data_IF_464994909939
#
_entry.id   IF_464994909939
#
_cell.length_a   1.000
_cell.length_b   1.000
_cell.length_c   1.000
_cell.angle_alpha   90.00
_cell.angle_beta   90.00
_cell.angle_gamma   90.00
#
_symmetry.space_group_name_H-M   'P 1'
#
loop_
_entity.id
_entity.type
_entity.pdbx_description
1 polymer ?
#
# COMPACT_ATOMS: atom_id res chain seq x y z
N UNK A 1 -10.92 -28.86 11.36
CA UNK A 1 -11.83 -27.70 11.03
C UNK A 1 -10.69 -26.28 11.46
N UNK A 2 -10.61 -25.97 10.55
CA UNK A 2 -9.61 -24.31 10.21
C UNK A 2 -10.59 -23.20 11.96
N UNK A 3 -10.38 -23.34 12.63
CA UNK A 3 -10.31 -22.88 13.85
C UNK A 3 -10.56 -21.26 13.62
N UNK A 4 -11.73 -20.49 13.08
CA UNK A 4 -11.85 -19.10 13.17
C UNK A 4 -12.20 -18.37 14.03
N UNK A 5 -11.38 -17.28 14.55
CA UNK A 5 -11.59 -16.11 15.55
C UNK A 5 -12.11 -15.55 15.06
N UNK A 6 -13.28 -14.67 15.98
CA UNK A 6 -14.21 -13.71 15.87
C UNK A 6 -13.50 -12.45 16.04
N UNK A 7 -13.42 -10.94 15.37
CA UNK A 7 -13.27 -9.84 15.49
C UNK A 7 -13.67 -9.95 17.31
N UNK A 8 -12.80 -9.05 17.81
CA UNK A 8 -13.31 -8.31 18.91
C UNK A 8 -14.36 -7.40 19.20
N UNK A 9 -14.22 -6.63 18.13
CA UNK A 9 -15.10 -5.55 17.77
C UNK A 9 -14.38 -3.94 18.05
N UNK A 10 -13.32 -3.73 18.18
CA UNK A 10 -13.14 -2.66 18.25
C UNK A 10 -12.29 -2.56 16.80
N UNK A 11 -11.82 -3.58 15.94
CA UNK A 11 -11.35 -3.28 15.27
C UNK A 11 -12.07 -3.64 13.80
N UNK A 12 -11.93 -3.11 12.64
CA UNK A 12 -12.87 -3.71 11.13
C UNK A 12 -12.41 -4.38 10.73
N UNK A 13 -12.81 -5.72 10.69
CA UNK A 13 -12.55 -6.84 9.80
C UNK A 13 -12.85 -6.90 8.59
N UNK A 14 -12.36 -7.19 7.66
CA UNK A 14 -12.70 -6.91 5.91
C UNK A 14 -13.68 -8.13 5.95
N UNK A 15 -13.21 -9.40 6.13
CA UNK A 15 -14.22 -10.69 6.19
C UNK A 15 -15.51 -10.84 6.61
N UNK A 16 -15.18 -10.23 8.18
CA UNK A 16 -16.11 -10.78 9.07
C UNK A 16 -16.89 -9.53 9.63
N UNK A 17 -18.44 -9.50 10.00
CA UNK A 17 -18.88 -8.55 10.57
C UNK A 17 -18.90 -9.46 12.79
N UNK A 18 -18.91 -7.83 13.09
CA UNK A 18 -18.69 -8.07 14.73
C UNK A 18 -19.72 -9.83 15.30
N UNK A 19 -20.98 -9.81 14.14
CA UNK A 19 -21.74 -11.01 14.47
C UNK A 19 -21.33 -12.50 13.96
N UNK A 20 -20.00 -12.00 13.42
CA UNK A 20 -19.75 -13.45 12.68
C UNK A 20 -19.98 -13.68 11.65
N UNK A 21 -20.79 -12.66 10.67
CA UNK A 21 -21.04 -13.26 9.80
C UNK A 21 -19.85 -12.64 8.31
N UNK A 22 -20.09 -13.13 7.30
CA UNK A 22 -18.89 -13.46 6.20
C UNK A 22 -19.66 -12.03 5.59
N UNK A 23 -18.85 -10.87 4.96
CA UNK A 23 -19.72 -9.31 4.39
C UNK A 23 -19.88 -10.17 3.21
N UNK A 24 -20.28 -9.19 2.13
CA UNK A 24 -20.92 -10.21 0.76
C UNK A 24 -19.64 -9.97 -0.32
N UNK A 25 -18.96 -9.57 -0.17
CA UNK A 25 -17.77 -9.24 -0.91
C UNK A 25 -16.74 -10.35 -0.80
N UNK A 26 -16.79 -11.33 0.16
CA UNK A 26 -16.11 -12.15 0.68
C UNK A 26 -16.97 -13.41 0.49
N UNK A 27 -18.51 -13.64 -0.01
CA UNK A 27 -19.09 -14.52 -0.29
C UNK A 27 -18.59 -15.78 -0.99
N UNK A 28 -18.08 -15.41 -2.64
CA UNK A 28 -17.67 -16.44 -3.02
C UNK A 28 -16.51 -17.58 -2.26
N UNK A 29 -15.65 -16.32 -1.99
CA UNK A 29 -14.06 -16.90 -1.52
C UNK A 29 -14.50 -17.81 -0.53
N UNK A 30 -15.46 -17.11 0.57
CA UNK A 30 -16.19 -17.93 1.65
C UNK A 30 -16.86 -18.84 1.45
N UNK A 31 -17.69 -19.72 0.21
CA UNK A 31 -18.18 -20.85 -0.34
C UNK A 31 -17.49 -21.61 -0.74
N UNK A 32 -16.48 -21.39 -1.58
CA UNK A 32 -15.30 -21.63 -1.80
C UNK A 32 -14.60 -22.21 -0.81
N UNK A 33 -13.77 -21.64 0.18
CA UNK A 33 -12.96 -21.81 1.43
C UNK A 33 -13.78 -23.19 2.54
N UNK A 34 -14.87 -22.84 2.57
CA UNK A 34 -16.00 -23.78 3.09
C UNK A 34 -16.65 -25.14 2.52
N UNK A 35 -16.34 -25.21 1.17
CA UNK A 35 -16.41 -26.49 0.21
C UNK A 35 -15.09 -27.21 -0.42
N UNK A 36 -13.90 -26.70 -0.05
CA UNK A 36 -12.72 -26.76 -0.21
C UNK A 36 -12.14 -28.24 1.13
N UNK A 37 -11.67 -28.85 0.59
CA UNK A 37 -10.83 -29.83 1.65
C UNK A 37 -9.76 -29.26 2.37
N UNK A 38 -9.50 -29.68 3.70
CA UNK A 38 -8.61 -28.93 4.74
C UNK A 38 -6.87 -29.52 4.03
N UNK A 39 -6.88 -30.57 3.23
CA UNK A 39 -5.55 -31.36 3.07
C UNK A 39 -5.04 -30.32 1.52
N UNK A 40 -6.22 -30.20 1.20
CA UNK A 40 -5.97 -29.46 -0.58
C UNK A 40 -5.38 -28.00 -0.01
N UNK A 41 -6.02 -27.32 1.23
CA UNK A 41 -5.83 -25.72 1.49
C UNK A 41 -4.07 -26.42 2.11
N UNK A 42 -4.14 -26.89 2.75
CA UNK A 42 -2.54 -27.14 3.57
C UNK A 42 -1.51 -27.51 2.34
N UNK A 43 -1.86 -28.48 1.49
CA UNK A 43 -1.01 -28.54 0.65
C UNK A 43 -0.60 -27.55 -0.70
N UNK A 44 -1.62 -26.60 -0.90
CA UNK A 44 -1.81 -25.12 -2.07
C UNK A 44 -0.53 -24.18 -1.29
N UNK A 45 -0.77 -24.62 0.04
CA UNK A 45 -0.51 -23.68 0.90
C UNK A 45 1.38 -23.66 1.05
N UNK A 46 1.62 -24.64 1.00
CA UNK A 46 2.53 -25.51 1.23
C UNK A 46 3.28 -25.40 0.31
N UNK A 47 2.61 -25.59 -1.38
CA UNK A 47 3.59 -25.29 -2.71
C UNK A 47 3.82 -24.06 -2.98
N UNK A 48 3.52 -23.20 -2.05
CA UNK A 48 2.76 -21.62 -2.50
C UNK A 48 4.18 -21.10 -1.69
N UNK A 49 4.21 -21.62 -0.86
CA UNK A 49 5.48 -21.64 0.09
C UNK A 49 7.21 -21.39 -0.36
N UNK A 50 7.15 -22.88 -1.04
CA UNK A 50 7.73 -23.35 -1.73
C UNK A 50 8.30 -22.58 -3.01
N UNK A 51 7.07 -22.36 -3.80
CA UNK A 51 7.39 -21.29 -5.12
C UNK A 51 7.95 -20.25 -5.09
N UNK A 52 7.40 -19.42 -3.60
CA UNK A 52 8.02 -18.08 -3.29
C UNK A 52 9.48 -18.45 -2.72
N UNK A 53 9.99 -19.67 -1.82
CA UNK A 53 11.26 -19.95 -1.99
C UNK A 53 12.12 -19.83 -2.99
N UNK A 54 11.38 -20.66 -3.85
CA UNK A 54 12.24 -21.14 -5.45
C UNK A 54 12.37 -19.26 -6.06
N UNK A 55 11.43 -18.54 -6.15
CA UNK A 55 11.04 -17.55 -6.82
C UNK A 55 12.54 -16.77 -6.60
N UNK A 56 12.76 -16.36 -4.91
CA UNK A 56 13.82 -15.79 -4.45
C UNK A 56 13.18 -14.60 -4.24
N UNK A 57 12.05 -14.27 -3.70
CA UNK A 57 11.25 -13.00 -3.50
C UNK A 57 11.75 -13.59 -1.73
N UNK A 58 12.76 -12.38 -1.52
CA UNK A 58 13.54 -11.95 -0.26
C UNK A 58 13.33 -10.46 0.07
N UNK A 59 12.89 -10.20 1.22
CA UNK A 59 13.38 -8.73 1.20
C UNK A 59 14.59 -8.70 2.45
N UNK A 60 15.27 -7.36 1.87
CA UNK A 60 16.58 -7.06 2.94
C UNK A 60 15.84 -6.10 4.23
N UNK A 61 16.02 -6.73 5.54
CA UNK A 61 15.46 -6.51 6.78
C UNK A 61 16.60 -5.00 6.95
N UNK A 62 16.42 -3.87 6.81
CA UNK A 62 17.51 -2.89 7.35
C UNK A 62 17.28 -2.88 8.88
N UNK A 63 18.24 -3.39 9.39
CA UNK A 63 18.40 -3.32 10.67
C UNK A 63 19.26 -4.10 11.74
N UNK A 64 19.81 -4.80 11.04
CA UNK A 64 21.06 -5.88 11.86
C UNK A 64 22.06 -6.13 11.17
N UNK A 65 23.41 -6.23 11.10
CA UNK A 65 24.63 -6.70 10.48
C UNK A 65 24.94 -8.13 10.03
N UNK A 66 23.39 -8.52 10.17
CA UNK A 66 23.17 -10.04 9.33
C UNK A 66 22.24 -9.94 7.74
N UNK A 67 22.83 -9.81 7.06
CA UNK A 67 22.13 -9.81 5.65
C UNK A 67 21.82 -11.53 5.64
N UNK A 68 20.30 -11.66 6.44
CA UNK A 68 20.09 -13.02 6.62
C UNK A 68 18.87 -12.39 5.35
N UNK A 69 18.66 -13.08 4.10
CA UNK A 69 17.66 -12.86 3.45
C UNK A 69 16.61 -13.57 4.11
N UNK A 70 15.04 -12.93 4.33
CA UNK A 70 13.68 -13.54 4.85
C UNK A 70 13.15 -13.68 3.83
N UNK A 71 12.44 -14.11 3.72
CA UNK A 71 11.37 -14.51 3.19
C UNK A 71 10.14 -14.10 3.18
N UNK A 72 8.68 -13.24 2.76
CA UNK A 72 8.18 -12.72 2.86
C UNK A 72 6.90 -13.44 3.18
N UNK A 73 6.58 -13.43 4.30
CA UNK A 73 5.56 -14.52 4.45
C UNK A 73 4.23 -14.32 3.51
N UNK A 74 3.83 -15.55 3.10
CA UNK A 74 2.67 -15.65 1.88
C UNK A 74 1.48 -16.13 3.24
N UNK A 75 0.65 -15.08 2.84
CA UNK A 75 -1.08 -15.85 3.49
C UNK A 75 -1.94 -15.68 1.83
N UNK A 76 -2.89 -17.00 1.86
CA UNK A 76 -3.50 -17.28 1.02
C UNK A 76 -4.87 -16.52 1.22
N UNK A 77 -5.34 -16.03 2.19
CA UNK A 77 -6.53 -15.30 2.33
C UNK A 77 -6.50 -14.00 1.46
N UNK A 78 -7.17 -13.64 0.46
CA UNK A 78 -6.96 -12.48 -0.46
C UNK A 78 -7.92 -11.49 0.28
N UNK A 79 -6.86 -10.42 0.41
CA UNK A 79 -7.41 -8.69 0.85
C UNK A 79 -8.80 -8.34 -0.24
N UNK A 80 -10.03 -8.37 -0.33
CA UNK A 80 -10.90 -8.50 -1.60
C UNK A 80 -11.48 -6.93 -1.17
N UNK A 81 -11.39 -5.70 -2.21
CA UNK A 81 -11.93 -4.67 -2.27
C UNK A 81 -13.09 -4.53 -2.98
N UNK A 82 -14.30 -4.06 -2.32
CA UNK A 82 -15.33 -3.74 -3.30
C UNK A 82 -14.78 -2.75 -4.52
N UNK A 83 -15.62 -2.97 -5.67
CA UNK A 83 -15.47 -2.50 -6.68
C UNK A 83 -16.12 -0.29 -6.37
N UNK A 84 -16.79 -0.15 -5.76
CA UNK A 84 -17.04 1.13 -5.23
C UNK A 84 -16.07 2.34 -4.39
N UNK A 85 -15.50 0.76 -3.19
CA UNK A 85 -14.23 1.07 -2.83
C UNK A 85 -13.26 1.69 -3.36
N UNK A 86 -12.99 0.66 -4.37
CA UNK A 86 -11.70 0.93 -5.40
C UNK A 86 -11.88 2.22 -5.68
N UNK A 87 -12.95 2.26 -6.51
CA UNK A 87 -13.00 3.50 -7.27
C UNK A 87 -12.67 4.67 -6.86
N UNK A 88 -13.33 4.94 -5.13
CA UNK A 88 -12.85 5.96 -4.41
C UNK A 88 -11.37 5.79 -4.33
N UNK A 89 -11.03 4.94 -3.72
CA UNK A 89 -9.43 4.63 -3.69
C UNK A 89 -8.45 5.74 -5.06
N UNK A 90 -9.19 4.66 -6.07
CA UNK A 90 -8.16 5.17 -7.16
C UNK A 90 -8.45 7.16 -7.48
N UNK A 91 -9.62 7.41 -7.74
CA UNK A 91 -9.79 8.88 -7.68
C UNK A 91 -9.13 9.33 -6.68
N UNK A 92 -9.09 9.40 -5.14
CA UNK A 92 -8.50 10.26 -4.04
C UNK A 92 -7.00 9.68 -4.54
N UNK A 93 -6.48 8.88 -4.73
CA UNK A 93 -5.12 8.65 -5.16
C UNK A 93 -4.52 9.42 -6.64
N UNK A 94 -5.06 9.59 -7.43
CA UNK A 94 -5.21 10.48 -8.45
C UNK A 94 -4.66 12.22 -8.46
N UNK A 95 -5.74 11.96 -7.32
CA UNK A 95 -6.05 13.74 -6.95
C UNK A 95 -4.57 13.84 -6.23
N UNK A 96 -4.44 12.91 -5.03
CA UNK A 96 -3.30 13.45 -4.18
C UNK A 96 -2.00 13.80 -5.42
N UNK A 97 -1.51 12.50 -5.98
CA UNK A 97 -0.60 12.41 -6.90
C UNK A 97 -0.44 13.89 -7.76
N UNK A 98 -1.24 14.24 -8.31
CA UNK A 98 -1.80 15.25 -9.00
C UNK A 98 -1.30 16.51 -8.51
N UNK A 99 -1.84 16.58 -6.96
CA UNK A 99 -1.19 17.52 -6.29
C UNK A 99 -0.19 17.64 -6.03
N UNK A 100 0.86 16.40 -5.61
CA UNK A 100 1.83 16.22 -4.79
C UNK A 100 3.31 16.91 -5.61
N UNK A 101 2.70 16.52 -7.46
CA UNK A 101 3.26 16.99 -8.28
C UNK A 101 3.21 18.50 -8.25
N UNK A 102 2.40 19.08 -8.98
CA UNK A 102 2.16 20.97 -8.61
C UNK A 102 2.64 21.48 -7.39
N UNK A 103 2.71 20.55 -6.27
CA UNK A 103 3.41 21.20 -5.05
C UNK A 103 4.72 21.23 -5.76
N UNK A 104 5.69 20.02 -5.94
CA UNK A 104 6.61 19.96 -6.76
C UNK A 104 7.04 21.39 -7.47
N UNK A 105 6.37 21.51 -8.50
CA UNK A 105 6.37 21.88 -9.39
C UNK A 105 6.70 23.89 -8.92
N UNK A 106 5.39 24.10 -8.49
CA UNK A 106 5.49 24.72 -7.25
C UNK A 106 6.92 25.29 -6.60
N UNK A 107 7.25 24.52 -5.57
CA UNK A 107 8.28 25.14 -4.70
C UNK A 107 9.91 25.27 -5.77
N UNK A 108 9.97 24.49 -6.95
CA UNK A 108 11.17 24.43 -7.70
C UNK A 108 11.10 25.58 -8.74
N UNK A 109 10.08 26.54 -8.66
CA UNK A 109 9.38 27.67 -9.85
C UNK A 109 9.46 28.75 -8.68
N UNK A 110 7.88 29.02 -9.04
CA UNK A 110 7.43 30.13 -8.23
C UNK A 110 6.96 30.49 -6.77
N UNK A 111 7.16 29.31 -6.26
CA UNK A 111 6.81 29.19 -4.82
C UNK A 111 5.51 30.18 -4.71
N UNK A 112 4.22 30.01 -4.85
CA UNK A 112 3.22 30.33 -4.92
C UNK A 112 2.50 29.94 -3.71
N UNK A 113 3.05 28.79 -3.17
CA UNK A 113 2.06 28.38 -1.89
C UNK A 113 2.87 28.74 -0.57
N UNK A 114 4.09 29.28 -0.24
CA UNK A 114 4.93 29.70 0.56
C UNK A 114 4.88 30.84 0.79
N UNK A 115 4.80 32.05 -0.76
CA UNK A 115 4.01 33.72 -0.60
C UNK A 115 3.10 33.66 0.00
N UNK A 116 1.96 32.69 -0.36
CA UNK A 116 0.02 32.60 0.34
C UNK A 116 0.29 32.54 1.36
N UNK A 117 1.40 31.93 2.22
CA UNK A 117 1.97 31.55 3.68
C UNK A 117 1.06 30.40 4.19
N UNK A 118 0.54 29.42 2.91
CA UNK A 118 -0.34 27.52 3.38
C UNK A 118 0.91 26.91 4.00
N UNK A 119 2.12 27.42 3.46
CA UNK A 119 3.03 26.20 3.83
C UNK A 119 4.51 26.99 4.27
N UNK A 120 4.77 26.99 5.76
CA UNK A 120 5.81 27.76 6.21
C UNK A 120 6.97 27.46 5.34
N UNK A 121 7.97 28.57 4.65
CA UNK A 121 8.75 28.41 3.94
C UNK A 121 10.10 27.67 4.85
N UNK A 122 10.25 28.13 6.07
CA UNK A 122 11.31 27.12 6.68
C UNK A 122 11.33 25.32 6.70
N UNK A 123 10.07 25.23 6.44
CA UNK A 123 9.23 23.43 6.57
C UNK A 123 10.12 22.91 5.57
N UNK A 124 9.91 24.09 4.34
CA UNK A 124 10.36 22.98 2.58
C UNK A 124 12.02 23.44 2.39
N UNK A 125 12.49 25.15 2.54
CA UNK A 125 13.53 25.25 1.83
C UNK A 125 15.13 25.40 3.00
N UNK A 126 14.26 24.74 4.01
CA UNK A 126 15.69 24.08 5.20
C UNK A 126 15.83 23.11 5.33
N UNK A 127 14.73 22.04 4.36
CA UNK A 127 14.60 20.58 4.60
C UNK A 127 16.01 19.91 4.07
N UNK A 128 16.76 18.68 4.49
CA UNK A 128 18.09 18.17 3.62
C UNK A 128 17.39 17.79 2.34
N UNK A 129 16.05 17.16 1.98
CA UNK A 129 15.36 16.55 1.10
C UNK A 129 15.54 17.78 -0.10
N UNK A 130 15.64 18.90 0.36
CA UNK A 130 15.09 20.10 -0.96
C UNK A 130 16.80 20.31 -1.32
N UNK A 131 16.33 19.97 -2.73
CA UNK A 131 17.48 20.16 -3.83
C UNK A 131 17.88 21.72 -4.45
N UNK A 132 18.57 22.80 -3.77
CA UNK A 132 18.31 23.76 -4.67
C UNK A 132 19.04 24.37 -5.97
N UNK A 133 19.39 22.87 -7.12
CA UNK A 133 19.41 22.90 -7.68
C UNK A 133 18.96 22.76 -8.59
N UNK A 134 17.85 22.23 -8.26
CA UNK A 134 16.48 22.17 -9.21
C UNK A 134 15.79 23.28 -9.45
N UNK A 135 16.33 24.28 -8.74
CA UNK A 135 15.23 25.56 -9.11
C UNK A 135 15.39 25.75 -10.41
N UNK A 136 14.01 26.34 -10.65
CA UNK A 136 13.80 26.85 -12.44
C UNK A 136 14.29 25.70 -13.60
N UNK A 137 14.75 24.77 -12.93
CA UNK A 137 14.78 22.99 -14.84
C UNK A 137 13.29 22.62 -14.75
N UNK A 138 13.14 23.16 -15.55
CA UNK A 138 11.71 22.62 -16.34
C UNK A 138 12.15 21.23 -16.99
N UNK A 139 10.98 20.06 -16.04
CA UNK A 139 10.88 18.39 -16.62
C UNK A 139 9.84 18.50 -17.47
N UNK A 140 10.23 17.38 -17.93
CA UNK A 140 9.40 17.41 -19.17
C UNK A 140 7.96 16.94 -18.64
N UNK A 141 6.67 17.12 -18.99
CA UNK A 141 5.23 17.08 -18.52
C UNK A 141 5.38 17.85 -16.92
N UNK A 142 6.40 18.42 -16.77
CA UNK A 142 6.17 18.37 -15.01
C UNK A 142 6.34 18.03 -13.98
N UNK A 143 6.39 16.61 -14.11
CA UNK A 143 6.41 15.36 -13.56
C UNK A 143 7.56 15.27 -13.05
N UNK A 144 7.78 15.49 -11.51
CA UNK A 144 8.52 14.91 -10.76
C UNK A 144 8.35 13.76 -10.32
N UNK A 145 7.41 13.05 -9.59
CA UNK A 145 7.30 11.85 -9.07
C UNK A 145 6.03 11.08 -10.20
N UNK A 146 7.33 10.26 -11.38
CA UNK A 146 6.56 9.61 -12.23
C UNK A 146 5.87 8.38 -11.79
N UNK A 147 6.45 7.33 -10.58
CA UNK A 147 6.14 6.50 -9.95
C UNK A 147 5.98 7.12 -8.38
N UNK A 148 4.55 6.57 -7.81
CA UNK A 148 4.39 7.18 -6.21
C UNK A 148 3.77 5.97 -6.02
N UNK A 149 4.06 5.20 -4.83
CA UNK A 149 3.83 4.47 -4.09
C UNK A 149 3.07 5.22 -2.70
N UNK A 150 1.60 4.60 -2.23
CA UNK A 150 0.54 5.51 -1.35
C UNK A 150 0.41 4.37 -0.48
N UNK A 151 1.06 4.67 1.05
CA UNK A 151 0.73 3.87 1.97
C UNK A 151 -0.39 3.58 2.85
N UNK A 152 -1.40 2.85 2.57
CA UNK A 152 -2.84 3.20 3.14
C UNK A 152 -3.53 2.49 4.26
N UNK A 153 -3.86 2.57 5.34
CA UNK A 153 -4.60 1.63 5.81
C UNK A 153 -6.27 1.95 6.17
N UNK A 154 -7.20 1.06 6.73
CA UNK A 154 -8.29 0.67 7.18
C UNK A 154 -8.09 0.82 8.25
N UNK A 155 -9.21 1.97 8.98
CA UNK A 155 -9.21 2.32 10.02
C UNK A 155 -10.89 1.89 10.79
N UNK A 156 -10.51 1.68 12.27
CA UNK A 156 -11.66 0.84 13.03
C UNK A 156 -13.40 1.62 12.11
N UNK A 157 -12.98 3.08 12.08
CA UNK A 157 -14.35 3.45 11.35
C UNK A 157 -14.67 2.66 10.16
N UNK A 158 -13.67 1.61 9.43
CA UNK A 158 -14.15 1.45 8.25
C UNK A 158 -13.30 2.55 6.37
N UNK A 159 -13.24 3.49 7.41
CA UNK A 159 -12.30 4.31 6.06
C UNK A 159 -11.15 4.45 5.83
N UNK A 160 -10.96 4.82 4.58
CA UNK A 160 -9.70 4.41 4.33
C UNK A 160 -8.06 5.69 4.45
N UNK A 161 -7.28 5.64 5.27
CA UNK A 161 -6.37 6.88 5.61
C UNK A 161 -5.08 6.44 4.38
N UNK A 162 -4.34 7.62 4.22
CA UNK A 162 -3.07 8.12 3.87
C UNK A 162 -2.06 8.10 5.04
N UNK A 163 -1.05 6.88 5.14
CA UNK A 163 0.27 7.08 6.36
C UNK A 163 1.58 7.87 5.52
N UNK A 164 1.68 7.22 4.11
CA UNK A 164 2.96 8.18 4.02
C UNK A 164 2.55 7.87 2.14
N UNK A 165 3.15 8.77 1.65
CA UNK A 165 3.49 9.30 0.18
C UNK A 165 5.16 8.70 -0.04
N UNK A 166 5.72 7.96 -1.00
CA UNK A 166 6.84 7.37 -1.30
C UNK A 166 7.03 7.74 -2.46
N UNK A 167 7.66 9.21 -2.88
CA UNK A 167 8.30 9.71 -4.25
C UNK A 167 9.58 9.52 -4.69
N UNK A 168 10.56 8.77 -4.36
CA UNK A 168 12.16 8.74 -4.48
C UNK A 168 12.04 7.90 -5.49
N UNK A 169 12.25 6.20 -5.00
CA UNK A 169 12.51 5.16 -5.59
C UNK A 169 11.48 4.54 -4.89
N UNK A 170 9.73 3.84 -5.30
CA UNK A 170 9.23 3.38 -4.60
C UNK A 170 9.44 1.57 -5.30
N UNK A 171 9.46 1.01 -4.41
CA UNK A 171 9.48 -0.38 -4.42
C UNK A 171 8.53 -1.36 -4.37
N UNK A 172 8.55 -2.52 -4.98
CA UNK A 172 7.38 -3.90 -4.52
C UNK A 172 6.69 -3.97 -5.71
N UNK A 173 6.31 -3.04 -6.40
CA UNK A 173 5.52 -3.73 -7.53
C UNK A 173 6.52 -5.03 -8.07
N UNK A 174 6.99 -5.44 -8.26
CA UNK A 174 7.50 -7.16 -8.16
C UNK A 174 6.82 -7.99 -7.31
N UNK A 175 6.56 -7.88 -5.74
CA UNK A 175 5.77 -8.49 -5.33
C UNK A 175 4.01 -8.21 -5.27
N UNK A 176 3.78 -7.44 -5.88
CA UNK A 176 2.37 -7.26 -6.60
C UNK A 176 2.47 -8.38 -8.12
N UNK A 177 3.19 -8.25 -8.61
CA UNK A 177 3.07 -9.40 -9.84
C UNK A 177 2.95 -9.95 -9.48
N UNK A 178 4.45 -10.63 -8.89
CA UNK A 178 4.70 -12.23 -8.53
C UNK A 178 3.55 -13.03 -8.10
N UNK A 179 2.69 -12.45 -7.00
CA UNK A 179 1.64 -12.94 -6.61
C UNK A 179 0.46 -14.30 -7.29
N UNK A 180 0.71 -15.57 -7.00
CA UNK A 180 0.29 -16.61 -8.29
C UNK A 180 -1.14 -16.69 -7.69
#
# INVERSE_FOLDING_TARGET
>A
MIKITLPDGHYYDEMLTAQGEQRPHYNAWWQWFRNTDQFSIRQKKAQAELLFHRIGITFNVYGEDEGTERLIPFDSVPRIIPAGEWQRIDRGIRQRVKALNAFLYDIYHEQNILRAGLIPAEQVLANEQYQPCMQGINLPNNTYAHITGVDMVRNNDGQYYVLEDNLRTPSGVSYMLEKP
#
